data_IF_104187544111
#
_entry.id   IF_104187544111
#
_cell.length_a   1.000
_cell.length_b   1.000
_cell.length_c   1.000
_cell.angle_alpha   90.00
_cell.angle_beta   90.00
_cell.angle_gamma   90.00
#
_symmetry.space_group_name_H-M   'P 1'
#
loop_
_entity.id
_entity.type
_entity.pdbx_description
1 polymer ?
#
# COMPACT_ATOMS: atom_id res chain seq x y z
N UNK A 1 -43.23 14.27 -23.23
CA UNK A 1 -43.09 15.76 -22.46
C UNK A 1 -41.78 16.47 -22.08
N UNK A 2 -41.82 17.59 -22.09
CA UNK A 2 -40.29 18.07 -22.12
C UNK A 2 -40.25 17.78 -20.41
N UNK A 3 -38.69 17.21 -20.03
CA UNK A 3 -38.45 16.81 -18.54
C UNK A 3 -38.20 18.01 -17.91
N UNK A 4 -38.76 18.11 -16.79
CA UNK A 4 -38.54 19.57 -15.66
C UNK A 4 -36.92 19.31 -15.45
N UNK A 5 -36.96 20.39 -15.41
CA UNK A 5 -34.87 20.57 -15.23
C UNK A 5 -34.67 20.53 -13.30
N UNK A 6 -34.17 19.88 -12.72
CA UNK A 6 -34.23 19.92 -11.56
C UNK A 6 -33.45 21.23 -10.78
N UNK A 7 -33.52 21.57 -10.05
CA UNK A 7 -33.37 23.06 -9.31
C UNK A 7 -31.87 23.06 -8.73
N UNK A 8 -30.67 24.31 -8.79
CA UNK A 8 -29.94 24.76 -8.92
C UNK A 8 -29.54 25.25 -7.75
N UNK A 9 -28.42 24.65 -6.98
CA UNK A 9 -28.09 25.45 -5.51
C UNK A 9 -26.55 25.64 -5.19
N UNK A 10 -26.09 26.92 -4.50
CA UNK A 10 -24.99 27.46 -4.52
C UNK A 10 -24.77 26.45 -3.24
N UNK A 11 -23.60 25.37 -3.32
CA UNK A 11 -22.94 24.61 -1.97
C UNK A 11 -21.31 24.83 -1.89
N UNK A 12 -21.05 25.30 -0.32
CA UNK A 12 -19.65 25.60 -0.64
C UNK A 12 -18.87 24.34 -0.34
N UNK A 13 -17.40 24.21 -0.70
CA UNK A 13 -16.61 23.16 -0.61
C UNK A 13 -16.62 22.68 0.89
N UNK A 14 -16.22 20.86 0.68
CA UNK A 14 -16.30 20.64 2.05
C UNK A 14 -15.07 20.11 2.35
N UNK A 15 -14.38 20.62 1.92
CA UNK A 15 -12.33 20.68 2.05
C UNK A 15 -12.35 21.45 2.75
N UNK A 16 -11.38 21.07 3.88
CA UNK A 16 -11.10 22.05 5.09
C UNK A 16 -9.84 23.23 3.95
N UNK A 17 -10.09 23.78 4.29
CA UNK A 17 -9.27 25.56 3.93
C UNK A 17 -9.42 25.82 2.49
N UNK A 18 -11.12 25.48 2.04
CA UNK A 18 -11.53 26.18 0.53
C UNK A 18 -12.35 26.70 0.62
N UNK A 19 -12.75 28.11 0.11
CA UNK A 19 -13.95 28.63 0.44
C UNK A 19 -14.95 29.08 -0.43
N UNK A 20 -14.13 28.35 -1.36
CA UNK A 20 -14.93 28.12 -3.43
C UNK A 20 -16.35 27.49 -2.64
N UNK A 21 -17.48 28.38 -3.48
CA UNK A 21 -18.99 27.96 -3.68
C UNK A 21 -18.74 27.73 -5.18
N UNK A 22 -19.80 26.63 -5.52
CA UNK A 22 -19.78 25.47 -7.05
C UNK A 22 -21.57 25.26 -6.55
N UNK A 23 -21.99 25.04 -8.08
CA UNK A 23 -23.63 25.48 -8.52
C UNK A 23 -23.54 23.77 -8.56
N UNK A 24 -24.84 23.27 -7.77
CA UNK A 24 -25.40 21.59 -7.79
C UNK A 24 -26.27 21.73 -8.22
N UNK A 25 -27.22 20.39 -8.69
CA UNK A 25 -28.44 19.82 -9.12
C UNK A 25 -28.75 19.67 -8.14
N UNK A 26 -30.30 20.35 -7.08
CA UNK A 26 -31.15 20.16 -5.88
C UNK A 26 -31.60 18.45 -6.22
N UNK A 27 -31.88 17.69 -5.54
CA UNK A 27 -32.69 16.03 -5.88
C UNK A 27 -31.81 15.44 -6.83
N UNK A 28 -30.16 15.65 -7.34
CA UNK A 28 -29.75 14.80 -8.27
C UNK A 28 -29.58 13.33 -7.65
N UNK A 29 -29.43 12.28 -7.72
CA UNK A 29 -28.82 10.93 -7.24
C UNK A 29 -27.55 10.99 -6.46
N UNK A 30 -26.73 12.05 -7.03
CA UNK A 30 -25.39 11.70 -7.02
C UNK A 30 -24.93 13.76 -6.96
N UNK A 31 -24.75 13.97 -5.68
CA UNK A 31 -24.45 15.48 -5.78
C UNK A 31 -22.96 15.54 -5.43
N UNK A 32 -21.98 16.35 -6.22
CA UNK A 32 -20.72 16.66 -5.78
C UNK A 32 -20.79 17.43 -4.35
N UNK A 33 -19.32 16.79 -3.13
CA UNK A 33 -19.24 17.14 -1.84
C UNK A 33 -18.13 18.53 -2.39
N UNK A 34 -17.48 18.28 -3.65
CA UNK A 34 -16.26 19.25 -3.81
C UNK A 34 -16.16 19.93 -4.86
N UNK A 35 -15.75 21.44 -4.91
CA UNK A 35 -15.99 21.84 -6.42
C UNK A 35 -15.08 22.12 -7.27
N UNK A 36 -13.70 20.76 -6.87
CA UNK A 36 -12.53 20.34 -8.14
C UNK A 36 -12.27 18.80 -7.64
N UNK A 37 -11.52 18.03 -8.55
CA UNK A 37 -11.10 17.11 -8.52
C UNK A 37 -9.53 17.06 -7.86
N UNK A 38 -9.23 18.13 -7.91
CA UNK A 38 -8.11 18.30 -7.04
C UNK A 38 -8.37 18.70 -5.36
N UNK A 39 -9.76 18.89 -4.97
CA UNK A 39 -10.28 19.02 -3.72
C UNK A 39 -10.66 17.84 -3.43
N UNK A 40 -11.30 17.11 -3.95
CA UNK A 40 -11.74 15.35 -3.52
C UNK A 40 -10.22 14.65 -3.86
N UNK A 41 -9.31 14.95 -4.59
CA UNK A 41 -7.93 13.79 -3.94
C UNK A 41 -7.08 14.64 -2.72
N UNK A 42 -6.86 15.56 -2.68
CA UNK A 42 -6.36 16.11 -1.30
C UNK A 42 -7.44 15.43 0.12
N UNK A 43 -8.18 15.73 0.29
CA UNK A 43 -9.42 15.26 1.07
C UNK A 43 -9.25 13.38 0.87
N UNK A 44 -9.23 12.79 0.40
CA UNK A 44 -9.03 11.68 0.18
C UNK A 44 -7.23 10.76 0.36
N UNK A 45 -6.36 11.43 0.13
CA UNK A 45 -4.99 11.67 0.20
C UNK A 45 -4.84 11.43 2.08
N UNK A 46 -5.67 12.10 2.88
CA UNK A 46 -5.66 12.45 4.16
C UNK A 46 -6.20 10.94 4.93
N UNK A 47 -7.35 10.94 4.51
CA UNK A 47 -7.50 9.55 4.82
C UNK A 47 -6.78 8.16 4.42
N UNK A 48 -6.22 8.12 2.94
CA UNK A 48 -5.74 7.01 2.87
C UNK A 48 -4.58 6.92 3.59
N UNK A 49 -3.76 7.94 3.76
CA UNK A 49 -2.61 8.17 5.05
C UNK A 49 -2.93 7.19 6.15
N UNK A 50 -3.84 7.59 6.90
CA UNK A 50 -4.28 7.31 8.09
C UNK A 50 -4.71 5.74 8.01
N UNK A 51 -5.17 5.29 6.77
CA UNK A 51 -5.42 3.51 6.40
C UNK A 51 -4.42 2.41 6.36
N UNK A 52 -3.31 3.46 6.28
CA UNK A 52 -1.98 2.44 5.90
C UNK A 52 -1.25 2.11 7.37
N UNK A 53 -1.71 2.56 8.15
CA UNK A 53 -0.83 2.13 9.72
C UNK A 53 -2.06 1.90 10.61
N UNK A 54 -2.42 0.69 10.44
CA UNK A 54 -2.98 0.02 11.47
C UNK A 54 -3.98 -1.22 11.37
N UNK A 55 -2.94 -1.80 11.07
CA UNK A 55 -2.98 -3.89 10.77
C UNK A 55 -1.97 -3.81 12.46
N UNK A 56 -2.82 -3.63 13.17
CA UNK A 56 -2.30 -4.41 14.52
C UNK A 56 -2.45 -5.97 14.42
N UNK A 57 -1.25 -6.49 13.69
CA UNK A 57 -1.20 -8.39 13.80
C UNK A 57 -0.10 -8.14 15.07
N UNK A 58 -1.69 -8.17 16.55
CA UNK A 58 -0.90 -8.49 17.64
C UNK A 58 -0.35 -9.72 17.81
N UNK A 59 -0.11 -10.91 16.69
CA UNK A 59 -0.12 -11.95 16.43
C UNK A 59 1.87 -12.09 16.35
N UNK A 60 2.56 -12.18 17.63
CA UNK A 60 3.90 -12.43 17.84
C UNK A 60 4.13 -13.77 17.61
N UNK A 61 4.37 -13.84 15.95
CA UNK A 61 4.38 -15.60 16.07
C UNK A 61 5.80 -16.17 16.71
N UNK A 62 5.57 -17.07 17.36
CA UNK A 62 7.45 -18.04 18.47
C UNK A 62 8.19 -17.55 17.05
N UNK A 63 9.07 -17.24 17.10
CA UNK A 63 10.44 -17.36 16.35
C UNK A 63 11.08 -18.42 16.84
N UNK A 64 10.96 -19.32 15.72
CA UNK A 64 11.39 -20.73 15.87
C UNK A 64 13.25 -20.15 16.32
N UNK A 65 13.05 -21.24 17.24
CA UNK A 65 14.19 -21.76 17.83
C UNK A 65 15.21 -22.63 17.36
N UNK A 66 16.14 -21.82 16.20
CA UNK A 66 16.65 -22.07 15.92
C UNK A 66 16.69 -23.95 14.81
N UNK A 67 16.59 -24.30 13.41
CA UNK A 67 17.96 -24.92 13.01
C UNK A 67 17.78 -23.91 11.75
N UNK A 68 19.24 -23.24 11.47
CA UNK A 68 19.57 -22.67 10.20
C UNK A 68 19.55 -23.37 8.77
N UNK A 69 18.61 -23.92 8.72
CA UNK A 69 18.90 -25.07 7.39
C UNK A 69 17.98 -24.14 5.71
N UNK A 70 18.45 -24.22 5.25
CA UNK A 70 17.95 -23.30 3.58
C UNK A 70 18.37 -24.26 2.56
N UNK A 71 16.72 -24.71 1.71
CA UNK A 71 16.52 -25.59 1.03
C UNK A 71 17.60 -24.57 -0.57
N UNK A 72 17.66 -25.07 -1.57
CA UNK A 72 17.92 -25.04 -2.59
C UNK A 72 17.01 -24.35 -3.56
N UNK A 73 15.49 -24.63 -3.17
CA UNK A 73 14.34 -23.75 -3.79
C UNK A 73 13.96 -22.41 -3.23
N UNK A 74 14.68 -22.11 -1.71
CA UNK A 74 14.91 -21.28 -1.39
C UNK A 74 16.04 -20.34 -1.51
N UNK A 75 16.67 -21.03 -2.11
CA UNK A 75 18.10 -20.01 -2.88
C UNK A 75 17.90 -19.48 -4.02
N UNK A 76 17.47 -20.63 -4.90
CA UNK A 76 16.74 -19.84 -6.76
C UNK A 76 16.02 -18.86 -6.09
N UNK A 77 15.36 -18.04 -5.42
CA UNK A 77 14.43 -17.06 -5.39
C UNK A 77 14.59 -15.89 -4.72
N UNK A 78 15.91 -16.26 -4.83
CA UNK A 78 16.67 -14.57 -4.44
C UNK A 78 16.94 -14.28 -5.72
N UNK A 79 16.14 -12.49 -5.54
CA UNK A 79 16.91 -12.30 -7.13
C UNK A 79 18.36 -11.90 -7.26
N UNK A 80 19.74 -12.53 -8.03
CA UNK A 80 20.52 -12.52 -8.12
C UNK A 80 21.10 -10.73 -8.74
N UNK A 81 21.55 -9.82 -7.70
CA UNK A 81 22.24 -8.73 -7.75
C UNK A 81 22.65 -8.14 -8.00
N UNK A 82 23.72 -8.11 -9.14
CA UNK A 82 24.89 -7.58 -9.59
C UNK A 82 25.76 -6.15 -8.65
N UNK A 83 25.45 -5.53 -7.84
CA UNK A 83 25.43 -4.64 -7.66
C UNK A 83 26.97 -4.72 -6.66
N UNK A 84 27.58 -4.03 -6.28
CA UNK A 84 28.97 -4.02 -5.63
C UNK A 84 28.86 -5.16 -4.38
N UNK A 85 27.50 -4.72 -3.84
CA UNK A 85 27.23 -5.66 -2.41
C UNK A 85 26.71 -7.01 -2.13
N UNK A 86 26.60 -6.99 -3.54
CA UNK A 86 25.91 -8.68 -4.32
C UNK A 86 24.79 -9.08 -3.78
N UNK A 87 23.92 -8.32 -2.98
CA UNK A 87 22.38 -8.86 -2.73
C UNK A 87 22.47 -9.62 -1.99
N UNK A 88 21.06 -9.72 -1.07
CA UNK A 88 21.00 -10.98 -0.51
C UNK A 88 21.13 -12.39 -0.79
N UNK A 89 21.40 -12.80 -2.11
CA UNK A 89 21.88 -13.80 -2.25
C UNK A 89 23.32 -14.34 -1.88
N UNK A 90 24.10 -13.16 -2.62
CA UNK A 90 25.57 -13.61 -1.67
C UNK A 90 25.75 -13.67 -0.37
N UNK A 91 24.80 -12.74 0.20
CA UNK A 91 24.73 -12.62 1.42
C UNK A 91 24.36 -14.09 2.25
N UNK A 92 23.77 -14.45 1.48
CA UNK A 92 23.08 -15.85 2.16
C UNK A 92 24.19 -17.00 1.73
N UNK A 93 24.58 -16.54 0.59
CA UNK A 93 26.21 -17.41 0.54
C UNK A 93 27.49 -17.46 0.83
N UNK A 94 27.55 -16.50 1.24
CA UNK A 94 29.03 -16.15 2.07
C UNK A 94 28.45 -16.79 3.86
N UNK A 95 27.14 -17.30 3.84
CA UNK A 95 26.85 -17.87 5.56
C UNK A 95 26.76 -18.86 5.76
N UNK A 96 26.40 -19.47 4.24
CA UNK A 96 26.62 -20.91 4.14
C UNK A 96 28.31 -21.41 4.20
N UNK A 97 28.98 -20.47 3.56
CA UNK A 97 30.26 -21.04 3.26
C UNK A 97 31.01 -20.80 4.58
N UNK A 98 30.52 -19.80 5.69
CA UNK A 98 30.88 -19.42 6.87
C UNK A 98 30.41 -20.59 7.98
N UNK A 99 30.07 -21.13 7.41
CA UNK A 99 29.22 -22.30 8.41
C UNK A 99 28.48 -22.17 9.38
N UNK A 100 27.68 -20.84 8.99
CA UNK A 100 26.59 -20.03 9.76
C UNK A 100 24.90 -20.81 9.79
N UNK A 101 25.07 -21.40 7.95
CA UNK A 101 23.56 -21.44 7.63
C UNK A 101 24.00 -23.53 7.31
N UNK A 102 23.27 -24.20 7.32
CA UNK A 102 23.22 -25.62 6.73
C UNK A 102 22.93 -25.12 5.30
N UNK A 103 23.10 -26.21 4.65
CA UNK A 103 22.81 -26.13 3.13
C UNK A 103 22.06 -27.28 2.79
N UNK A 104 20.71 -27.28 2.99
CA UNK A 104 20.04 -28.63 2.51
C UNK A 104 20.09 -28.95 1.25
N UNK A 105 20.67 -29.47 0.34
CA UNK A 105 20.39 -30.00 -0.55
C UNK A 105 19.29 -30.11 -1.46
N UNK A 106 19.12 -30.96 -2.91
CA UNK A 106 18.18 -31.22 -3.37
C UNK A 106 17.91 -32.26 -2.29
N UNK A 107 16.79 -32.24 -2.03
CA UNK A 107 15.94 -33.63 -1.54
C UNK A 107 15.16 -34.01 -2.66
N UNK A 108 15.36 -35.16 -3.54
CA UNK A 108 14.82 -35.91 -4.39
C UNK A 108 13.45 -35.86 -4.04
#
# INVERSE_FOLDING_TARGET
>A
MPRKKLPRALKKCERDGCENTFIIKVGAKYVPKYCSSRCAAIATQQSRKRRVRRRKNDYVAPRPKRNKAVSLSQIQNYPVNFSDDGGKFVKMLNRILAGEVIYLGVTK
#
